data_IF_763612552505
#
_entry.id   IF_763612552505
#
_cell.length_a   1.000
_cell.length_b   1.000
_cell.length_c   1.000
_cell.angle_alpha   90.00
_cell.angle_beta   90.00
_cell.angle_gamma   90.00
#
_symmetry.space_group_name_H-M   'P 1'
#
loop_
_entity.id
_entity.type
_entity.pdbx_description
1 polymer ?
#
# COMPACT_ATOMS: atom_id res chain seq x y z
N UNK A 1 -29.81 6.95 33.14
CA UNK A 1 -28.98 7.23 32.77
C UNK A 1 -27.88 6.39 31.99
N UNK A 2 -27.95 6.14 30.87
CA UNK A 2 -26.75 5.47 30.17
C UNK A 2 -25.81 6.20 29.71
N UNK A 3 -24.51 5.58 30.13
CA UNK A 3 -23.40 5.66 30.06
C UNK A 3 -22.85 5.36 28.71
N UNK A 4 -23.17 6.67 27.75
CA UNK A 4 -22.19 6.34 26.14
C UNK A 4 -21.08 5.54 27.07
N UNK A 5 -20.71 4.92 26.36
CA UNK A 5 -19.03 4.55 26.44
C UNK A 5 -18.13 5.10 25.23
N UNK A 6 -17.63 5.90 25.72
CA UNK A 6 -17.37 6.65 24.34
C UNK A 6 -15.94 5.64 23.87
N UNK A 7 -15.76 5.25 22.85
CA UNK A 7 -14.91 4.19 22.06
C UNK A 7 -13.72 4.78 21.76
N UNK A 8 -12.50 5.02 22.59
CA UNK A 8 -11.16 6.06 21.82
C UNK A 8 -10.15 4.47 21.70
N UNK A 9 -9.64 4.83 20.01
CA UNK A 9 -9.12 4.47 19.18
C UNK A 9 -7.53 4.99 19.38
N UNK A 10 -6.54 4.22 19.55
CA UNK A 10 -4.90 4.74 19.60
C UNK A 10 -4.76 4.91 18.26
N UNK A 11 -3.40 6.05 17.60
CA UNK A 11 -3.04 6.05 16.59
C UNK A 11 -1.39 6.26 17.04
N UNK A 12 -0.60 5.97 16.08
CA UNK A 12 0.69 6.28 15.84
C UNK A 12 1.15 7.12 14.45
N UNK A 13 1.77 8.07 14.77
CA UNK A 13 2.35 8.96 14.12
C UNK A 13 3.97 8.97 14.16
N UNK A 14 4.68 8.66 12.88
CA UNK A 14 6.01 9.05 12.44
C UNK A 14 6.54 10.37 11.99
N UNK A 15 7.11 11.29 12.76
CA UNK A 15 6.98 12.92 12.75
C UNK A 15 8.24 13.28 12.10
N UNK A 16 8.95 13.93 11.11
CA UNK A 16 9.84 14.66 10.72
C UNK A 16 9.67 16.06 11.04
N UNK A 17 10.64 16.67 11.49
CA UNK A 17 10.76 17.97 11.70
C UNK A 17 12.07 18.62 11.11
N UNK A 18 11.69 19.58 10.39
CA UNK A 18 12.99 20.25 9.48
C UNK A 18 12.85 21.56 9.74
N UNK A 19 14.45 22.76 9.65
CA UNK A 19 14.37 23.75 9.34
C UNK A 19 15.08 24.31 8.24
N UNK A 20 14.62 25.10 7.68
CA UNK A 20 14.91 25.13 6.19
C UNK A 20 15.44 24.56 5.17
N UNK A 21 14.52 23.24 5.53
CA UNK A 21 14.90 22.24 4.69
C UNK A 21 15.62 20.86 5.38
N UNK A 22 16.39 21.06 6.13
CA UNK A 22 17.37 20.20 6.88
C UNK A 22 16.81 19.47 7.90
N UNK A 23 16.34 18.43 8.03
CA UNK A 23 15.93 17.30 9.14
C UNK A 23 16.81 17.36 10.34
N UNK A 24 16.22 18.05 11.97
CA UNK A 24 17.05 18.04 12.75
C UNK A 24 16.30 17.22 13.74
N UNK A 25 15.19 16.85 13.57
CA UNK A 25 14.57 15.51 14.72
C UNK A 25 13.63 14.66 14.12
N UNK A 26 13.59 14.01 14.56
CA UNK A 26 12.65 12.31 14.44
C UNK A 26 11.84 12.16 15.84
N UNK A 27 10.14 11.94 15.39
CA UNK A 27 10.00 11.73 16.86
C UNK A 27 8.47 10.13 16.65
N UNK A 28 8.32 9.36 17.06
CA UNK A 28 6.56 8.79 17.11
C UNK A 28 6.25 8.92 18.41
N UNK A 29 4.89 9.28 17.95
CA UNK A 29 4.19 10.19 18.66
C UNK A 29 2.66 9.12 19.06
N UNK A 30 1.94 8.83 19.85
CA UNK A 30 0.95 7.73 20.07
C UNK A 30 0.05 9.08 20.32
N UNK A 31 -1.38 9.06 20.40
CA UNK A 31 -2.43 9.49 20.62
C UNK A 31 -3.77 8.87 20.23
N UNK A 32 -4.48 9.28 21.40
CA UNK A 32 -5.88 8.41 21.57
C UNK A 32 -6.90 9.48 20.59
N UNK A 33 -7.79 9.27 20.09
CA UNK A 33 -9.06 10.06 19.47
C UNK A 33 -10.28 8.69 19.72
N UNK A 34 -11.49 9.77 19.60
CA UNK A 34 -12.52 9.43 19.76
C UNK A 34 -13.25 8.77 18.89
N UNK A 35 -13.77 7.65 18.81
CA UNK A 35 -14.68 7.44 17.58
C UNK A 35 -15.29 8.10 17.01
N UNK A 36 -15.35 8.51 15.53
CA UNK A 36 -15.49 9.58 14.75
C UNK A 36 -15.18 10.95 14.40
N UNK A 37 -14.37 10.87 15.39
CA UNK A 37 -13.46 12.38 15.47
C UNK A 37 -12.53 12.30 14.24
N UNK A 38 -12.27 13.06 13.56
CA UNK A 38 -11.22 13.59 12.35
C UNK A 38 -9.46 13.34 12.99
N UNK A 39 -8.93 12.04 12.52
CA UNK A 39 -7.98 11.35 12.69
C UNK A 39 -6.91 12.65 12.24
N UNK A 40 -6.81 13.58 11.03
CA UNK A 40 -5.97 14.34 10.68
C UNK A 40 -5.78 15.62 11.43
N UNK A 41 -6.78 15.91 12.10
CA UNK A 41 -6.61 17.18 13.12
C UNK A 41 -6.02 16.70 14.34
N UNK A 42 -6.44 15.52 14.73
CA UNK A 42 -5.68 15.25 16.19
C UNK A 42 -4.49 14.20 15.87
N UNK A 43 -3.86 14.02 14.53
CA UNK A 43 -2.21 13.53 14.10
C UNK A 43 -1.71 15.58 14.17
N UNK A 44 -2.65 16.36 13.32
CA UNK A 44 -1.27 17.80 13.14
C UNK A 44 -1.28 18.63 15.11
N UNK A 45 -2.34 18.31 15.66
CA UNK A 45 -2.45 18.56 17.00
C UNK A 45 -1.06 18.04 17.77
N UNK A 46 -0.87 16.71 17.49
CA UNK A 46 0.13 15.75 18.27
C UNK A 46 1.28 16.53 17.46
N UNK A 47 1.11 16.32 16.40
CA UNK A 47 2.91 17.09 16.34
C UNK A 47 3.13 18.04 16.33
N UNK A 48 2.34 18.81 16.54
CA UNK A 48 2.67 20.76 17.39
C UNK A 48 2.49 20.50 18.48
N UNK A 49 2.06 19.47 19.29
CA UNK A 49 2.68 19.37 20.89
C UNK A 49 3.73 18.55 21.22
N UNK A 50 4.38 18.21 19.85
CA UNK A 50 5.94 17.75 20.23
C UNK A 50 7.14 18.86 20.75
N UNK A 51 8.19 18.28 21.26
CA UNK A 51 8.62 19.60 22.08
C UNK A 51 9.74 20.23 20.40
N UNK A 52 9.67 19.02 19.49
CA UNK A 52 10.55 19.78 18.55
C UNK A 52 9.37 20.68 17.96
N UNK A 53 8.43 20.86 18.02
CA UNK A 53 7.40 21.70 17.33
C UNK A 53 7.47 23.03 17.81
N UNK A 54 8.35 23.88 17.47
CA UNK A 54 8.74 25.59 18.55
C UNK A 54 9.19 26.50 17.45
N UNK A 55 8.10 27.57 17.23
CA UNK A 55 7.68 28.60 16.12
C UNK A 55 9.47 29.41 16.21
N UNK A 56 9.91 29.58 17.31
CA UNK A 56 11.32 29.55 17.33
C UNK A 56 12.15 29.21 16.18
N UNK A 57 12.13 27.89 15.30
CA UNK A 57 13.24 27.13 15.20
C UNK A 57 12.97 27.75 13.69
N UNK A 58 14.09 28.74 12.76
CA UNK A 58 13.66 29.42 11.73
C UNK A 58 13.27 28.26 10.32
N UNK A 59 12.27 28.88 9.70
CA UNK A 59 11.71 28.18 8.73
C UNK A 59 11.29 26.64 9.16
N UNK A 60 10.20 26.29 10.28
CA UNK A 60 10.05 25.52 10.96
C UNK A 60 9.03 24.69 9.70
N UNK A 61 9.18 23.73 9.72
CA UNK A 61 8.14 22.43 8.51
C UNK A 61 8.31 21.10 8.86
N UNK A 62 7.32 20.18 8.98
CA UNK A 62 7.34 19.02 9.60
C UNK A 62 6.10 18.28 8.37
N UNK A 63 7.01 16.79 8.85
CA UNK A 63 6.13 16.27 8.16
C UNK A 63 5.11 14.93 8.62
N UNK A 64 4.53 13.99 8.89
CA UNK A 64 4.23 12.82 9.27
C UNK A 64 3.47 11.94 8.28
N UNK A 65 3.80 10.41 8.59
CA UNK A 65 2.69 9.48 8.26
C UNK A 65 2.24 8.89 9.37
N UNK A 66 1.07 7.72 9.25
CA UNK A 66 0.87 6.97 10.33
C UNK A 66 1.72 5.88 10.07
N UNK A 67 1.80 5.06 11.41
CA UNK A 67 2.53 3.80 11.39
C UNK A 67 1.90 2.87 12.00
N UNK A 68 1.35 1.42 11.25
CA UNK A 68 0.79 0.54 11.78
C UNK A 68 1.51 -0.08 12.51
N UNK A 69 0.49 -0.16 14.23
CA UNK A 69 1.29 -0.93 15.22
C UNK A 69 1.59 -2.04 15.38
N UNK A 70 1.77 -2.75 13.69
CA UNK A 70 1.82 -4.46 13.78
C UNK A 70 1.61 -4.30 12.23
N UNK A 71 2.53 -5.14 11.39
CA UNK A 71 2.19 -5.82 10.25
C UNK A 71 1.19 -6.58 9.59
N UNK A 72 -0.01 -7.00 10.63
CA UNK A 72 -0.85 -7.98 10.61
C UNK A 72 -2.13 -6.28 11.10
N UNK A 73 -1.64 -5.09 11.41
CA UNK A 73 -3.11 -4.71 11.97
C UNK A 73 -3.53 -3.59 10.32
N UNK A 74 -4.57 -3.48 10.37
CA UNK A 74 -5.22 -2.57 9.12
C UNK A 74 -4.55 -0.85 9.73
N UNK A 75 -3.78 -0.22 8.15
CA UNK A 75 -3.37 0.54 8.25
C UNK A 75 -4.75 1.47 9.00
N UNK A 76 -4.80 2.34 9.91
CA UNK A 76 -5.74 2.75 11.08
C UNK A 76 -6.60 3.84 9.87
N UNK A 77 -6.12 4.24 9.02
CA UNK A 77 -6.63 5.19 8.12
C UNK A 77 -7.30 4.58 6.85
N UNK A 78 -7.06 2.77 6.90
CA UNK A 78 -7.95 2.04 5.77
C UNK A 78 -9.19 2.33 5.89
N UNK A 79 -9.93 2.75 4.76
CA UNK A 79 -11.28 2.69 5.34
C UNK A 79 -11.66 1.67 5.45
N UNK A 80 -13.23 1.53 7.00
CA UNK A 80 -14.14 0.08 6.47
C UNK A 80 -14.93 0.25 5.83
N UNK A 81 -14.44 -1.00 4.89
CA UNK A 81 -15.29 -0.78 3.50
C UNK A 81 -14.53 -0.78 2.62
N UNK A 82 -12.89 -0.79 2.50
CA UNK A 82 -12.10 -0.28 1.44
C UNK A 82 -12.19 -1.40 0.55
N UNK A 83 -12.13 -0.81 -0.87
CA UNK A 83 -12.05 -1.54 -2.29
C UNK A 83 -10.93 -1.38 -3.07
N UNK A 84 -10.15 -2.56 -3.50
CA UNK A 84 -9.50 -2.63 -4.61
C UNK A 84 -10.02 -2.51 -5.89
N UNK A 85 -9.26 -2.38 -7.06
CA UNK A 85 -10.10 -2.65 -8.33
C UNK A 85 -9.32 -3.82 -9.04
N UNK A 86 -9.94 -5.08 -9.64
CA UNK A 86 -9.38 -5.62 -10.01
C UNK A 86 -9.89 -6.10 -11.36
N UNK A 87 -9.31 -6.81 -12.46
CA UNK A 87 -9.66 -6.94 -13.44
C UNK A 87 -10.91 -7.85 -13.96
N UNK A 88 -11.68 -7.37 -14.58
CA UNK A 88 -12.99 -7.83 -15.00
C UNK A 88 -13.10 -9.32 -15.36
N UNK A 89 -12.17 -9.36 -16.32
CA UNK A 89 -11.64 -10.65 -17.64
C UNK A 89 -10.61 -11.64 -16.49
N UNK A 90 -9.91 -11.22 -15.66
CA UNK A 90 -9.16 -12.42 -15.00
C UNK A 90 -8.62 -12.41 -13.13
N UNK A 91 -9.63 -11.44 -12.76
CA UNK A 91 -9.30 -11.21 -11.20
C UNK A 91 -8.33 -10.56 -10.69
N UNK A 92 -7.33 -10.53 -11.35
CA UNK A 92 -6.06 -9.55 -10.79
C UNK A 92 -6.17 -8.28 -10.85
N UNK A 93 -5.71 -7.55 -9.38
CA UNK A 93 -5.24 -6.39 -9.24
C UNK A 93 -4.37 -5.25 -9.65
N UNK A 94 -3.66 -6.29 -10.46
CA UNK A 94 -2.36 -5.02 -11.11
C UNK A 94 -3.38 -4.57 -12.92
N UNK A 95 -3.60 -3.43 -12.41
CA UNK A 95 -4.51 -2.66 -13.55
C UNK A 95 -3.38 -1.11 -13.29
N UNK A 96 -2.88 -1.20 -14.51
CA UNK A 96 -2.49 0.31 -14.69
C UNK A 96 -3.17 1.34 -15.43
N UNK A 97 -3.45 2.60 -15.36
CA UNK A 97 -3.82 3.47 -15.97
C UNK A 97 -2.86 4.39 -16.69
N UNK A 98 -3.69 5.00 -17.78
CA UNK A 98 -2.92 5.93 -18.93
C UNK A 98 -2.91 7.18 -17.70
N UNK A 99 -1.41 7.99 -17.92
CA UNK A 99 -1.47 9.36 -17.50
C UNK A 99 -0.41 10.18 -17.62
N UNK A 100 -0.72 11.53 -18.52
CA UNK A 100 0.23 12.40 -18.66
C UNK A 100 0.69 13.03 -17.44
N UNK A 101 2.18 13.12 -17.58
CA UNK A 101 3.12 14.15 -17.04
C UNK A 101 3.29 15.12 -17.36
N UNK A 102 3.67 16.71 -16.98
CA UNK A 102 4.08 17.22 -17.40
C UNK A 102 5.35 18.19 -16.28
N UNK A 103 6.07 18.61 -16.84
CA UNK A 103 7.56 19.17 -15.95
C UNK A 103 6.95 20.58 -15.42
N UNK A 104 7.03 20.45 -13.50
CA UNK A 104 6.75 21.78 -13.23
C UNK A 104 7.95 22.44 -13.19
N UNK A 105 8.15 23.52 -13.55
CA UNK A 105 9.33 24.40 -13.30
C UNK A 105 9.74 24.64 -11.93
N UNK A 106 8.50 24.88 -10.91
CA UNK A 106 9.06 25.56 -9.81
C UNK A 106 9.26 24.32 -8.85
N UNK A 107 8.88 22.95 -9.20
CA UNK A 107 9.16 21.83 -8.31
C UNK A 107 10.37 21.03 -8.93
N UNK A 108 10.72 21.74 -10.25
CA UNK A 108 11.66 20.83 -11.06
C UNK A 108 11.72 19.29 -11.32
N UNK A 109 10.47 19.36 -10.96
CA UNK A 109 10.08 17.98 -11.54
C UNK A 109 8.90 17.24 -12.37
N UNK A 110 8.59 16.26 -12.85
CA UNK A 110 7.58 15.80 -13.45
C UNK A 110 6.47 15.28 -12.67
N UNK A 111 5.60 16.45 -12.89
CA UNK A 111 4.14 15.98 -12.04
C UNK A 111 2.69 15.55 -13.05
N UNK A 112 1.99 14.31 -12.46
CA UNK A 112 0.80 14.01 -13.41
C UNK A 112 0.21 15.25 -13.22
N UNK A 113 -0.45 15.31 -14.51
CA UNK A 113 -1.14 16.30 -14.85
C UNK A 113 -2.52 15.79 -15.41
N UNK A 114 -2.84 14.79 -16.00
CA UNK A 114 -4.39 14.03 -16.13
C UNK A 114 -4.06 12.32 -16.16
N UNK A 115 -4.88 12.02 -15.66
CA UNK A 115 -5.14 10.31 -16.00
C UNK A 115 -6.34 10.29 -16.96
N UNK A 116 -6.14 9.35 -17.84
CA UNK A 116 -6.97 8.71 -18.44
C UNK A 116 -8.03 7.70 -18.36
N UNK A 117 -9.13 7.85 -19.15
CA UNK A 117 -9.93 6.60 -18.95
C UNK A 117 -9.66 5.17 -19.47
N UNK A 118 -8.78 4.96 -19.90
CA UNK A 118 -8.12 3.56 -20.68
C UNK A 118 -7.31 3.44 -19.57
N UNK A 119 -7.53 1.97 -18.64
CA UNK A 119 -7.26 0.89 -17.86
C UNK A 119 -6.81 -0.43 -18.90
N UNK A 120 -5.53 -0.44 -18.33
CA UNK A 120 -4.80 -1.78 -18.65
C UNK A 120 -4.78 -2.81 -17.33
N UNK A 121 -4.82 -3.71 -17.82
CA UNK A 121 -4.27 -5.56 -16.81
C UNK A 121 -3.03 -6.02 -16.87
N UNK A 122 -2.03 -5.44 -16.39
CA UNK A 122 -0.38 -5.84 -16.24
C UNK A 122 -0.56 -7.73 -16.91
N UNK A 123 -1.70 -8.63 -16.18
CA UNK A 123 -1.46 -9.78 -16.16
C UNK A 123 -2.12 -10.59 -17.11
N UNK A 124 -3.08 -10.51 -17.51
CA UNK A 124 -3.93 -10.88 -18.92
C UNK A 124 -3.80 -10.09 -20.02
N UNK A 125 -3.58 -8.73 -20.03
CA UNK A 125 -3.11 -7.85 -21.27
C UNK A 125 -4.10 -7.10 -21.54
N UNK A 126 -5.62 -7.66 -20.93
CA UNK A 126 -6.88 -6.84 -21.24
C UNK A 126 -6.98 -5.47 -21.14
N UNK A 127 -7.40 -4.43 -21.81
CA UNK A 127 -7.56 -3.10 -21.73
C UNK A 127 -8.90 -2.50 -22.66
N UNK A 128 -9.66 -1.62 -21.45
CA UNK A 128 -10.91 -1.29 -21.56
C UNK A 128 -11.43 -0.24 -20.81
N UNK A 129 -12.24 0.94 -20.62
CA UNK A 129 -12.20 1.81 -19.84
C UNK A 129 -12.86 1.65 -18.67
N UNK A 130 -13.70 0.43 -18.88
CA UNK A 130 -14.51 -0.29 -17.65
C UNK A 130 -14.03 -1.69 -17.61
N UNK A 131 -12.68 -1.54 -17.67
CA UNK A 131 -11.90 -2.77 -17.31
C UNK A 131 -12.04 -3.40 -15.80
N UNK A 132 -11.96 -2.03 -14.74
CA UNK A 132 -12.03 -2.22 -13.45
C UNK A 132 -13.13 -2.85 -12.80
N UNK A 133 -12.92 -3.85 -11.84
CA UNK A 133 -14.69 -4.35 -10.73
C UNK A 133 -13.62 -4.38 -9.83
N UNK A 134 -15.08 -3.28 -8.73
CA UNK A 134 -14.56 -2.80 -7.58
C UNK A 134 -14.65 -4.44 -6.60
N UNK A 135 -13.77 -4.37 -5.88
CA UNK A 135 -14.17 -5.98 -4.81
C UNK A 135 -13.88 -4.91 -3.60
N UNK A 136 -13.66 -5.48 -2.43
CA UNK A 136 -13.27 -6.18 -0.63
C UNK A 136 -11.87 -5.72 -0.89
N UNK A 137 -10.81 -4.88 -0.60
CA UNK A 137 -9.31 -4.75 -0.33
C UNK A 137 -9.06 -6.87 -0.10
N UNK A 138 -9.67 -6.70 1.51
CA UNK A 138 -9.20 -8.06 1.53
C UNK A 138 -9.50 -9.17 0.97
N UNK A 139 -10.27 -9.14 0.09
CA UNK A 139 -10.51 -10.00 -1.27
C UNK A 139 -8.76 -10.83 -1.78
N UNK A 140 -9.23 -12.11 -1.83
CA UNK A 140 -7.87 -12.83 -2.62
C UNK A 140 -7.84 -13.03 -4.18
N UNK A 141 -7.00 -12.48 -4.64
CA UNK A 141 -7.09 -12.46 -5.76
C UNK A 141 -6.50 -13.97 -6.44
N UNK A 142 -6.72 -14.16 -8.05
CA UNK A 142 -6.72 -15.68 -8.46
C UNK A 142 -4.65 -15.51 -8.46
N UNK A 143 -3.93 -14.19 -8.76
CA UNK A 143 -2.44 -14.21 -8.45
C UNK A 143 -1.55 -14.86 -7.08
N UNK A 144 -2.58 -13.87 -6.33
CA UNK A 144 -2.26 -14.26 -4.77
C UNK A 144 -2.77 -15.70 -4.23
N UNK A 145 -3.96 -16.03 -4.49
CA UNK A 145 -4.01 -17.16 -4.43
C UNK A 145 -3.22 -18.63 -4.94
N UNK A 146 -2.69 -18.61 -5.98
CA UNK A 146 -2.22 -19.03 -7.30
C UNK A 146 -0.54 -19.10 -6.79
N UNK A 147 -0.07 -17.86 -6.19
CA UNK A 147 1.30 -17.98 -5.53
C UNK A 147 1.40 -18.46 -3.66
N UNK A 148 0.36 -18.69 -3.02
CA UNK A 148 0.10 -18.85 -1.93
C UNK A 148 0.38 -20.54 -1.93
N UNK A 149 -0.19 -21.31 -3.15
CA UNK A 149 -0.85 -22.43 -3.20
C UNK A 149 0.57 -23.52 -3.63
N UNK A 150 1.02 -22.57 -4.50
CA UNK A 150 2.51 -22.83 -5.11
C UNK A 150 3.62 -23.09 -3.95
N UNK A 151 3.44 -21.70 -3.27
CA UNK A 151 4.64 -21.92 -2.55
C UNK A 151 4.48 -22.83 -0.98
N UNK A 152 3.05 -23.04 -0.97
CA UNK A 152 2.88 -24.04 -0.19
C UNK A 152 3.01 -25.48 -0.14
N UNK A 153 2.90 -25.75 -1.75
CA UNK A 153 3.39 -26.89 -2.64
C UNK A 153 4.52 -27.17 -2.78
N UNK A 154 5.22 -26.09 -2.82
CA UNK A 154 7.20 -26.22 -3.11
C UNK A 154 7.68 -26.80 -1.06
N UNK A 155 6.56 -26.06 -0.36
CA UNK A 155 7.94 -25.85 0.55
C UNK A 155 8.70 -25.50 0.94
N UNK A 156 8.83 -24.51 0.26
CA UNK A 156 10.60 -23.79 0.78
C UNK A 156 10.26 -22.43 1.77
N UNK A 157 11.06 -22.58 2.71
CA UNK A 157 10.86 -20.99 3.95
C UNK A 157 11.08 -19.97 2.93
N UNK A 158 10.12 -18.74 3.18
CA UNK A 158 10.06 -17.35 2.54
C UNK A 158 10.21 -17.92 1.48
N UNK A 159 9.91 -18.56 0.59
CA UNK A 159 9.92 -18.48 -1.12
C UNK A 159 9.02 -17.57 -1.74
N UNK A 160 7.51 -17.20 -1.26
CA UNK A 160 6.51 -16.25 -1.36
C UNK A 160 6.84 -15.50 -1.80
N UNK A 161 8.11 -14.57 -0.36
CA UNK A 161 8.39 -13.23 -0.89
C UNK A 161 9.72 -13.54 -1.48
N UNK A 162 10.34 -13.76 -2.02
CA UNK A 162 11.68 -13.82 -3.38
C UNK A 162 10.67 -13.42 -4.43
N UNK A 163 11.43 -12.16 -5.19
CA UNK A 163 11.33 -11.93 -6.21
C UNK A 163 11.22 -12.70 -7.88
N UNK A 164 11.78 -13.34 -7.70
CA UNK A 164 11.99 -14.15 -8.98
C UNK A 164 10.60 -15.16 -8.66
N UNK A 165 10.30 -15.89 -7.38
CA UNK A 165 9.16 -16.85 -7.49
C UNK A 165 8.32 -15.69 -7.58
N UNK A 166 7.80 -14.32 -7.48
CA UNK A 166 6.75 -13.40 -7.47
C UNK A 166 6.51 -13.39 -9.17
N UNK A 167 7.71 -13.22 -9.87
CA UNK A 167 7.57 -13.08 -11.28
C UNK A 167 6.97 -14.49 -12.24
N UNK A 168 7.72 -15.34 -11.26
CA UNK A 168 7.24 -16.77 -11.99
C UNK A 168 5.73 -17.18 -11.64
N UNK A 169 5.43 -16.94 -11.00
CA UNK A 169 3.91 -16.85 -10.23
C UNK A 169 3.22 -16.35 -11.31
N UNK A 170 3.45 -14.33 -11.62
CA UNK A 170 3.02 -13.70 -12.43
C UNK A 170 3.17 -14.36 -14.09
N UNK A 171 4.10 -14.60 -14.45
CA UNK A 171 4.20 -15.20 -15.99
C UNK A 171 3.25 -16.74 -16.16
N UNK A 172 3.32 -17.41 -15.38
CA UNK A 172 2.37 -18.56 -15.16
C UNK A 172 0.83 -18.62 -14.76
N UNK A 173 0.35 -18.25 -13.96
CA UNK A 173 -0.72 -18.31 -13.22
C UNK A 173 -1.97 -18.20 -14.50
N UNK A 174 -1.96 -17.79 -15.40
CA UNK A 174 -3.23 -17.75 -16.20
C UNK A 174 -2.92 -18.91 -17.45
N UNK A 175 -1.72 -19.70 -17.33
CA UNK A 175 -1.54 -20.58 -18.24
C UNK A 175 -0.97 -21.73 -17.73
N UNK A 176 -0.66 -21.72 -16.26
CA UNK A 176 -0.30 -23.39 -15.62
C UNK A 176 -1.29 -23.73 -14.61
N UNK A 177 -1.62 -24.86 -14.27
CA UNK A 177 -2.27 -25.22 -12.66
C UNK A 177 -0.73 -25.02 -11.89
N UNK A 178 -0.90 -25.12 -10.50
CA UNK A 178 -0.06 -24.79 -9.56
C UNK A 178 0.46 -26.56 -9.68
N UNK A 179 0.07 -27.73 -10.03
CA UNK A 179 1.00 -28.48 -10.32
C UNK A 179 1.88 -28.87 -11.66
N UNK A 180 1.97 -28.35 -12.55
CA UNK A 180 2.07 -27.49 -13.74
C UNK A 180 3.64 -26.39 -13.55
N UNK A 181 3.31 -25.74 -12.95
CA UNK A 181 4.28 -24.30 -12.12
C UNK A 181 5.23 -25.26 -11.33
N UNK A 182 4.87 -26.26 -10.24
CA UNK A 182 5.68 -26.71 -9.05
C UNK A 182 7.08 -27.55 -10.41
N UNK A 183 6.66 -28.25 -11.16
CA UNK A 183 7.51 -29.79 -11.89
C UNK A 183 8.02 -27.99 -12.33
N UNK A 184 7.41 -26.83 -13.13
CA UNK A 184 8.52 -26.01 -14.06
C UNK A 184 9.56 -24.86 -13.31
N UNK A 185 9.03 -25.10 -12.32
CA UNK A 185 9.85 -24.09 -10.92
C UNK A 185 11.35 -24.99 -10.99
N UNK A 186 11.32 -26.60 -10.92
CA UNK A 186 12.43 -26.96 -10.41
C UNK A 186 13.19 -27.30 -11.56
N UNK A 187 12.27 -27.13 -12.63
CA UNK A 187 13.19 -27.26 -14.36
C UNK A 187 14.27 -26.13 -14.79
N UNK A 188 13.37 -25.17 -14.08
CA UNK A 188 13.63 -23.34 -14.79
C UNK A 188 15.52 -23.26 -14.23
N UNK A 189 15.78 -23.88 -13.24
CA UNK A 189 17.50 -24.02 -12.53
C UNK A 189 17.92 -22.91 -11.77
N UNK A 190 16.90 -21.90 -11.79
CA UNK A 190 18.13 -20.99 -11.00
C UNK A 190 17.29 -21.15 -9.38
N UNK A 191 18.34 -22.49 -8.90
CA UNK A 191 18.61 -22.77 -7.47
C UNK A 191 19.95 -22.43 -7.60
N UNK A 192 19.77 -21.19 -6.72
CA UNK A 192 21.27 -20.80 -5.90
C UNK A 192 21.08 -20.97 -4.40
N UNK A 193 21.35 -21.15 -3.74
CA UNK A 193 21.77 -21.46 -2.27
C UNK A 193 21.75 -19.77 -2.06
#
# INVERSE_FOLDING_TARGET
MAHLTTMTRVYRIDVDFFSGGDQFASEIISFEIEEGAEVWTAAYLAAEGSTYFDLRIPKLSYRFSFVPSFPDEPDPTSPVGALKPVCRDCGCDMLARDASARWDVQQQAWAISGVYDCTFCDLCNAESDDLARWVPAGDITPLEAFSAELAAKLNVAGLGERPEFQRFCFDNCLHQSVDQAAVAWWVTGEITP
#
